data_IF_358370832042
#
_entry.id   IF_358370832042
#
_cell.length_a   1.000
_cell.length_b   1.000
_cell.length_c   1.000
_cell.angle_alpha   90.00
_cell.angle_beta   90.00
_cell.angle_gamma   90.00
#
_symmetry.space_group_name_H-M   'P 1'
#
loop_
_entity.id
_entity.type
_entity.pdbx_description
1 polymer ?
#
# COMPACT_ATOMS: atom_id res chain seq x y z
N UNK A 1 -5.87 19.24 16.11
CA UNK A 1 -7.04 19.96 16.17
C UNK A 1 -7.31 20.92 17.49
N UNK A 2 -7.22 20.27 18.75
CA UNK A 2 -7.56 20.84 20.00
C UNK A 2 -6.04 22.43 20.20
N UNK A 3 -5.04 22.16 19.78
CA UNK A 3 -3.96 23.11 20.02
C UNK A 3 -4.92 24.50 18.79
N UNK A 4 -4.66 24.30 17.30
CA UNK A 4 -5.32 25.32 16.76
C UNK A 4 -6.80 25.60 16.87
N UNK A 5 -7.76 24.97 17.94
CA UNK A 5 -8.96 25.61 18.29
C UNK A 5 -8.45 26.79 19.24
N UNK A 6 -7.31 26.47 20.42
CA UNK A 6 -6.86 27.41 21.65
C UNK A 6 -6.72 28.62 20.91
N UNK A 7 -5.26 28.63 20.01
CA UNK A 7 -4.85 29.49 19.44
C UNK A 7 -5.41 30.28 18.04
N UNK A 8 -6.24 29.74 17.23
CA UNK A 8 -5.91 30.18 15.96
C UNK A 8 -7.91 30.27 15.60
N UNK A 9 -8.35 31.71 15.46
CA UNK A 9 -9.26 32.02 15.71
C UNK A 9 -9.50 33.17 14.19
N UNK A 10 -9.06 33.37 13.28
CA UNK A 10 -9.39 34.14 12.30
C UNK A 10 -8.99 33.08 11.34
N UNK A 11 -9.87 33.81 9.99
CA UNK A 11 -9.30 33.80 8.96
C UNK A 11 -8.11 33.90 8.11
N UNK A 12 -7.24 34.79 9.12
CA UNK A 12 -5.91 35.19 8.90
C UNK A 12 -4.89 34.52 9.01
N UNK A 13 -5.25 33.56 9.69
CA UNK A 13 -4.11 32.75 10.70
C UNK A 13 -4.44 31.95 9.46
N UNK A 14 -5.15 31.45 8.31
CA UNK A 14 -5.09 30.08 7.41
C UNK A 14 -4.60 31.09 6.18
N UNK A 15 -4.17 30.00 5.32
CA UNK A 15 -4.06 28.21 5.37
C UNK A 15 -2.91 28.30 6.57
N UNK A 16 -2.78 26.92 7.69
CA UNK A 16 -1.78 26.63 8.90
C UNK A 16 -1.55 25.41 8.17
N UNK A 17 -0.71 25.01 8.22
CA UNK A 17 -0.03 23.63 8.51
C UNK A 17 1.09 23.45 9.75
N UNK A 18 0.78 22.59 10.50
CA UNK A 18 1.68 21.79 11.24
C UNK A 18 2.40 20.29 10.84
N UNK A 19 3.35 20.38 11.43
CA UNK A 19 4.48 18.96 11.49
C UNK A 19 4.83 18.50 12.51
N UNK A 20 5.43 17.42 12.74
CA UNK A 20 6.23 16.84 13.94
C UNK A 20 6.67 15.71 13.68
N UNK A 21 7.99 14.82 14.24
CA UNK A 21 8.67 13.77 13.95
C UNK A 21 8.56 13.60 14.90
N UNK A 22 7.96 12.12 15.39
CA UNK A 22 7.52 11.93 16.36
C UNK A 22 7.12 10.43 16.38
N UNK A 23 7.40 9.37 17.50
CA UNK A 23 7.44 8.31 17.81
C UNK A 23 6.00 8.31 18.10
N UNK A 24 5.39 7.10 17.11
CA UNK A 24 3.90 6.86 17.53
C UNK A 24 3.62 5.10 17.75
N UNK A 25 2.76 4.71 19.16
CA UNK A 25 2.58 3.40 19.04
C UNK A 25 1.29 2.89 18.41
N UNK A 26 1.44 2.00 17.94
CA UNK A 26 -0.03 1.13 17.76
C UNK A 26 0.29 -0.20 17.75
N UNK A 27 -0.47 -0.93 18.46
CA UNK A 27 -0.92 -2.41 19.46
C UNK A 27 -1.14 -3.14 18.04
N UNK A 28 -0.17 -3.01 16.68
CA UNK A 28 -0.06 -4.01 16.10
C UNK A 28 -0.94 -5.47 16.17
N UNK A 29 -1.49 -6.39 15.87
CA UNK A 29 -2.01 -7.58 16.31
C UNK A 29 -0.94 -8.85 15.76
N UNK A 30 0.05 -8.32 14.70
CA UNK A 30 0.97 -8.98 14.07
C UNK A 30 2.28 -8.13 13.71
N UNK A 31 3.03 -8.10 14.73
CA UNK A 31 4.29 -7.24 14.53
C UNK A 31 5.28 -7.68 13.87
N UNK A 32 5.53 -7.54 12.63
CA UNK A 32 6.84 -8.41 11.42
C UNK A 32 7.46 -7.93 10.89
N UNK A 33 8.62 -8.28 10.47
CA UNK A 33 9.18 -7.76 8.95
C UNK A 33 10.31 -5.97 9.75
N UNK A 34 10.62 -6.26 10.77
CA UNK A 34 11.90 -5.76 11.44
C UNK A 34 10.84 -4.01 11.78
N UNK A 35 11.77 -2.73 11.40
CA UNK A 35 10.75 -1.75 11.17
C UNK A 35 9.98 -1.08 10.24
N UNK A 36 9.62 -2.26 9.56
CA UNK A 36 8.27 -2.06 8.46
C UNK A 36 7.53 -1.92 9.41
N UNK A 37 6.85 -3.02 10.36
CA UNK A 37 5.74 -3.29 10.47
C UNK A 37 5.85 -3.76 12.61
N UNK A 38 6.33 -2.19 12.78
CA UNK A 38 6.17 -2.54 14.23
C UNK A 38 5.40 -1.93 15.21
N UNK A 39 5.46 -2.12 16.46
CA UNK A 39 4.55 -1.71 17.33
C UNK A 39 4.83 0.09 18.01
N UNK A 40 6.13 0.68 18.10
CA UNK A 40 7.00 1.59 18.05
C UNK A 40 7.72 2.13 17.07
N UNK A 41 7.36 3.14 16.45
CA UNK A 41 8.00 3.48 15.02
C UNK A 41 7.91 4.65 15.17
N UNK A 42 9.03 5.81 14.44
CA UNK A 42 8.72 6.88 14.31
C UNK A 42 8.03 7.41 12.51
N UNK A 43 7.68 8.09 12.86
CA UNK A 43 6.53 9.16 11.65
C UNK A 43 6.54 10.90 12.05
N UNK A 44 6.96 10.89 10.51
CA UNK A 44 6.50 12.56 10.24
C UNK A 44 4.96 12.59 10.35
N UNK A 45 4.36 13.28 10.72
CA UNK A 45 2.24 13.46 10.90
C UNK A 45 2.83 14.83 10.61
N UNK A 46 2.10 15.86 9.93
CA UNK A 46 1.63 16.78 9.11
C UNK A 46 -0.02 16.96 9.22
N UNK A 47 -0.87 18.27 9.57
CA UNK A 47 -2.11 18.55 9.56
C UNK A 47 -2.07 19.72 9.11
N UNK A 48 -2.80 20.12 7.57
CA UNK A 48 -3.41 21.36 7.19
C UNK A 48 -5.02 21.75 7.81
N UNK A 49 -4.96 23.15 7.94
CA UNK A 49 -5.98 24.18 8.28
C UNK A 49 -6.29 24.63 7.25
N UNK A 50 -7.42 24.81 6.80
CA UNK A 50 -7.35 25.40 5.26
C UNK A 50 -9.22 26.16 5.72
N UNK A 51 -9.61 27.38 5.04
CA UNK A 51 -11.07 28.22 5.39
C UNK A 51 -11.70 27.18 3.96
N UNK A 52 -11.15 27.37 3.15
CA UNK A 52 -11.96 26.21 1.96
C UNK A 52 -11.47 25.06 1.33
N UNK A 53 -12.09 24.50 0.70
CA UNK A 53 -12.14 23.35 0.07
C UNK A 53 -11.03 23.53 -1.16
N UNK A 54 -11.08 24.13 -2.12
CA UNK A 54 -9.80 24.77 -2.61
C UNK A 54 -8.80 24.81 -2.20
N UNK A 55 -8.94 25.80 -0.51
CA UNK A 55 -7.59 25.85 0.05
C UNK A 55 -6.75 24.60 0.34
N UNK A 56 -7.51 23.56 0.60
CA UNK A 56 -7.43 22.16 1.30
C UNK A 56 -6.80 21.64 -0.23
N UNK A 57 -7.21 21.44 -1.35
CA UNK A 57 -6.90 21.08 -2.38
C UNK A 57 -5.08 21.47 -2.56
N UNK A 58 -5.22 22.95 -2.66
CA UNK A 58 -3.55 23.77 -2.60
C UNK A 58 -2.89 23.19 -1.43
N UNK A 59 -3.35 23.10 -0.04
CA UNK A 59 -2.50 22.49 0.49
C UNK A 59 -2.01 20.66 0.50
N UNK A 60 -3.12 20.26 -0.12
CA UNK A 60 -3.17 18.74 -0.19
C UNK A 60 -2.02 18.97 -1.27
N UNK A 61 -1.73 19.15 -2.44
CA UNK A 61 -0.99 19.22 -3.70
C UNK A 61 0.13 19.70 -3.23
N UNK A 62 0.67 20.65 -2.38
CA UNK A 62 1.97 21.24 -1.75
C UNK A 62 2.64 20.37 -0.97
N UNK A 63 1.86 19.56 -0.32
CA UNK A 63 2.36 18.01 0.80
C UNK A 63 2.58 16.82 -0.46
N UNK A 64 1.99 16.59 -1.68
CA UNK A 64 2.42 15.74 -2.69
C UNK A 64 3.69 16.09 -3.23
N UNK A 65 3.66 17.65 -3.07
CA UNK A 65 5.37 17.39 -4.08
C UNK A 65 6.48 17.72 -2.85
N UNK A 66 6.12 17.90 -2.18
CA UNK A 66 7.64 17.69 -0.77
C UNK A 66 7.52 16.43 -0.51
N UNK A 67 6.76 15.67 -0.49
CA UNK A 67 6.70 13.68 -0.59
C UNK A 67 7.22 13.53 -1.75
N UNK A 68 7.11 13.91 -2.71
CA UNK A 68 7.71 13.57 -4.19
C UNK A 68 9.33 14.10 -3.94
N UNK A 69 9.63 15.12 -3.67
CA UNK A 69 10.81 15.63 -3.47
C UNK A 69 11.95 14.97 -2.64
N UNK A 70 10.99 14.71 -1.30
CA UNK A 70 11.94 14.22 -0.36
C UNK A 70 12.28 12.39 -0.43
N UNK A 71 11.69 11.61 -1.44
CA UNK A 71 11.87 10.57 -1.53
C UNK A 71 12.47 10.11 -2.53
N UNK A 72 12.35 11.00 -3.67
CA UNK A 72 13.27 11.44 -4.87
C UNK A 72 14.88 11.53 -3.86
N UNK A 73 15.06 12.88 -3.18
CA UNK A 73 16.42 12.83 -2.39
C UNK A 73 16.64 11.40 -1.96
N UNK A 74 16.13 10.89 -1.33
CA UNK A 74 16.70 9.36 -0.48
C UNK A 74 16.89 8.35 -1.39
N UNK A 75 16.41 8.79 -2.69
CA UNK A 75 16.80 7.66 -3.55
C UNK A 75 15.54 6.52 -3.96
N UNK A 76 14.76 6.63 -3.24
CA UNK A 76 13.45 5.49 -3.32
C UNK A 76 12.85 5.79 -5.18
N UNK A 77 13.03 4.29 -5.22
CA UNK A 77 11.53 4.12 -5.83
C UNK A 77 10.21 4.04 -5.72
N UNK A 78 9.19 4.64 -5.99
CA UNK A 78 7.87 4.56 -5.50
C UNK A 78 7.04 4.90 -6.68
N UNK A 79 5.75 4.11 -6.41
CA UNK A 79 4.84 4.53 -6.98
C UNK A 79 3.52 5.46 -5.89
N UNK A 80 3.01 6.46 -6.74
CA UNK A 80 1.89 7.19 -6.21
C UNK A 80 0.57 6.70 -6.62
N UNK A 81 -0.11 6.13 -5.42
CA UNK A 81 -1.32 5.35 -5.44
C UNK A 81 -2.53 5.56 -5.10
N UNK A 82 -3.60 5.78 -5.51
CA UNK A 82 -5.02 5.90 -5.12
C UNK A 82 -5.31 5.20 -3.93
N UNK A 83 -6.03 5.76 -3.03
CA UNK A 83 -6.15 4.56 -1.87
C UNK A 83 -7.45 4.87 -1.19
N UNK A 84 -8.27 4.28 -0.19
CA UNK A 84 -9.39 4.74 0.14
C UNK A 84 -9.51 5.01 1.76
N UNK A 85 -10.11 6.08 1.70
CA UNK A 85 -9.90 7.32 2.93
C UNK A 85 -10.17 6.72 3.95
N UNK A 86 -10.69 5.32 4.29
CA UNK A 86 -11.18 4.36 5.37
C UNK A 86 -11.70 5.14 6.88
N UNK A 87 -11.16 4.63 7.80
CA UNK A 87 -11.27 5.35 9.21
C UNK A 87 -11.16 6.78 9.15
N UNK A 88 -10.29 7.35 8.50
CA UNK A 88 -9.35 8.09 8.17
C UNK A 88 -10.99 9.53 8.27
N UNK A 89 -11.69 8.96 7.12
CA UNK A 89 -12.24 9.57 6.93
C UNK A 89 -11.86 10.74 5.81
N UNK A 90 -12.51 11.30 4.40
CA UNK A 90 -11.84 12.14 3.65
C UNK A 90 -12.54 12.20 2.15
N UNK A 91 -12.16 12.43 1.24
CA UNK A 91 -13.03 12.75 0.42
C UNK A 91 -11.77 12.40 -0.95
N UNK A 92 -10.85 12.20 -0.89
CA UNK A 92 -9.25 11.79 -1.82
C UNK A 92 -8.15 11.11 -0.80
N UNK A 93 -7.37 10.14 -1.30
CA UNK A 93 -6.97 9.39 -0.81
C UNK A 93 -5.56 9.10 -1.72
N UNK A 94 -3.79 9.66 -1.08
CA UNK A 94 -3.06 9.31 -2.03
C UNK A 94 -2.09 8.39 -1.16
N UNK A 95 -1.47 7.08 -1.62
CA UNK A 95 -0.09 6.38 -0.94
C UNK A 95 1.12 6.18 -1.60
N UNK A 96 2.37 6.47 -0.89
CA UNK A 96 3.60 6.53 -1.40
C UNK A 96 3.92 5.19 -1.32
N UNK A 97 3.99 4.32 -2.43
CA UNK A 97 4.61 2.40 -2.14
C UNK A 97 5.96 2.67 -3.13
N UNK A 98 6.72 2.14 -1.88
CA UNK A 98 7.94 1.65 -2.26
C UNK A 98 7.60 -0.22 -3.02
N UNK A 99 8.13 -0.38 -4.61
CA UNK A 99 7.67 -1.50 -4.47
C UNK A 99 9.00 -2.52 -3.46
N UNK A 100 8.61 -3.50 -3.49
CA UNK A 100 8.83 -4.74 -2.56
C UNK A 100 8.21 -5.66 -2.58
N UNK A 101 8.94 -7.14 -2.80
CA UNK A 101 8.36 -8.61 -2.80
C UNK A 101 7.94 -8.64 -1.73
N UNK A 102 8.46 -8.74 -0.55
CA UNK A 102 8.18 -9.06 1.13
C UNK A 102 6.63 -7.53 1.61
N UNK A 103 6.52 -6.70 0.21
CA UNK A 103 5.99 -5.45 1.27
C UNK A 103 4.72 -5.85 1.25
N UNK A 104 3.54 -5.18 2.27
CA UNK A 104 2.77 -5.57 2.48
C UNK A 104 1.16 -5.05 1.94
N UNK A 105 0.97 -4.41 1.13
CA UNK A 105 0.56 -3.72 0.20
C UNK A 105 0.52 -4.06 -1.03
N UNK A 106 -0.60 -4.19 -1.35
CA UNK A 106 -0.77 -5.08 -2.96
C UNK A 106 -1.73 -3.73 -3.61
N UNK A 107 -1.03 -3.57 -4.82
CA UNK A 107 -1.92 -2.14 -5.73
C UNK A 107 -1.87 -3.27 -7.29
N UNK A 108 -2.46 -2.15 -7.48
CA UNK A 108 -2.75 -2.81 -9.54
C UNK A 108 -1.95 -1.10 -9.88
N UNK A 109 -1.33 -1.06 -10.80
CA UNK A 109 -0.43 -0.70 -11.56
C UNK A 109 -0.99 -1.10 -13.23
N UNK A 110 -1.34 0.13 -14.49
CA UNK A 110 -1.47 -0.18 -15.52
C UNK A 110 -0.62 0.78 -15.92
N UNK A 111 0.43 -0.32 -17.03
CA UNK A 111 1.62 0.18 -17.88
C UNK A 111 1.42 1.07 -18.72
N UNK A 112 0.16 1.14 -19.52
CA UNK A 112 -0.81 1.62 -20.75
C UNK A 112 -0.63 3.39 -20.37
N UNK A 113 -1.29 3.24 -18.86
CA UNK A 113 -1.96 4.54 -19.10
C UNK A 113 -1.29 5.41 -17.62
N UNK A 114 -0.40 4.66 -16.97
CA UNK A 114 -0.28 5.03 -15.56
C UNK A 114 -0.93 5.05 -14.40
N UNK A 115 -2.34 4.28 -14.47
CA UNK A 115 -3.27 4.19 -13.33
C UNK A 115 -2.51 3.35 -12.34
N UNK A 116 -2.60 3.69 -11.23
CA UNK A 116 -2.52 3.42 -10.33
C UNK A 116 -3.35 3.33 -8.86
N UNK A 117 -3.59 2.19 -8.16
CA UNK A 117 -4.43 2.22 -7.20
C UNK A 117 -4.54 0.84 -6.34
N UNK A 118 -4.29 0.99 -4.36
CA UNK A 118 -4.70 -0.10 -4.33
C UNK A 118 -5.25 -0.68 -4.52
N UNK A 119 -5.73 -2.10 -4.19
CA UNK A 119 -6.63 -3.00 -4.47
C UNK A 119 -7.89 -2.73 -4.13
N UNK A 120 -7.80 -2.15 -3.00
CA UNK A 120 -9.10 -1.78 -2.53
C UNK A 120 -9.60 -0.58 -2.70
N UNK A 121 -9.05 -0.19 -3.57
CA UNK A 121 -9.47 1.64 -4.54
C UNK A 121 -9.87 1.52 -5.86
N UNK A 122 -9.55 0.03 -6.42
CA UNK A 122 -9.62 0.08 -7.75
C UNK A 122 -10.75 -0.47 -8.28
N UNK A 123 -11.90 0.17 -9.44
CA UNK A 123 -12.93 0.52 -9.62
C UNK A 123 -13.29 -0.87 -10.74
N UNK A 124 -14.39 -1.52 -10.53
CA UNK A 124 -14.98 -2.16 -11.99
C UNK A 124 -16.08 -1.88 -12.78
N UNK A 125 -15.54 -1.66 -14.11
CA UNK A 125 -16.00 -1.26 -14.81
C UNK A 125 -16.51 -2.46 -15.67
N UNK A 126 -18.07 -2.50 -15.95
CA UNK A 126 -18.47 -3.49 -16.71
C UNK A 126 -19.81 -2.68 -17.08
N UNK A 127 -20.21 -2.78 -18.41
CA UNK A 127 -21.33 -2.03 -19.30
C UNK A 127 -22.53 -3.25 -19.08
N UNK A 128 -23.95 -2.67 -19.09
CA UNK A 128 -25.00 -3.98 -19.55
C UNK A 128 -24.54 -4.77 -20.61
N UNK A 129 -25.52 -5.87 -20.73
CA UNK A 129 -26.03 -6.55 -21.33
C UNK A 129 -27.21 -7.41 -21.82
N UNK A 130 -27.26 -7.40 -23.42
CA UNK A 130 -28.52 -7.34 -23.70
C UNK A 130 -28.86 -8.87 -23.48
N UNK A 131 -29.82 -9.10 -22.83
CA UNK A 131 -30.48 -10.72 -22.29
C UNK A 131 -31.46 -11.06 -23.05
N UNK A 132 -32.23 -10.32 -24.15
CA UNK A 132 -33.20 -11.07 -24.77
C UNK A 132 -33.23 -12.33 -25.26
N UNK A 133 -32.03 -12.69 -25.63
CA UNK A 133 -31.93 -14.07 -25.56
C UNK A 133 -31.58 -15.20 -24.87
N UNK A 134 -31.67 -14.61 -23.38
CA UNK A 134 -31.08 -15.72 -22.67
C UNK A 134 -32.88 -16.96 -22.34
N UNK A 135 -32.74 -17.68 -22.46
CA UNK A 135 -34.02 -18.64 -22.13
C UNK A 135 -34.20 -18.36 -20.61
N UNK A 136 -35.48 -18.57 -20.71
CA UNK A 136 -35.78 -18.68 -19.13
C UNK A 136 -35.42 -19.31 -18.05
N UNK A 137 -35.40 -19.16 -16.93
CA UNK A 137 -34.57 -19.61 -15.94
C UNK A 137 -35.12 -20.80 -15.46
N UNK A 138 -34.34 -22.02 -15.58
CA UNK A 138 -34.14 -23.51 -15.68
C UNK A 138 -33.53 -24.02 -14.29
N UNK A 139 -34.89 -24.72 -13.18
CA UNK A 139 -34.01 -25.07 -11.98
C UNK A 139 -33.73 -26.81 -12.52
N UNK A 140 -32.76 -27.24 -12.28
CA UNK A 140 -32.02 -28.26 -12.41
C UNK A 140 -31.05 -29.41 -11.31
N UNK A 141 -31.10 -30.24 -11.32
CA UNK A 141 -30.82 -31.35 -10.03
C UNK A 141 -29.28 -31.55 -9.96
N UNK A 142 -28.71 -31.05 -9.57
CA UNK A 142 -27.23 -31.16 -8.96
C UNK A 142 -26.92 -31.73 -7.94
N UNK A 143 -27.13 -33.04 -7.26
CA UNK A 143 -26.77 -33.21 -6.33
C UNK A 143 -25.67 -33.45 -5.87
N UNK A 144 -24.90 -33.49 -4.44
CA UNK A 144 -23.65 -33.23 -4.38
C UNK A 144 -22.21 -32.31 -4.86
N UNK A 145 -23.20 -31.16 -5.16
CA UNK A 145 -22.30 -29.79 -5.92
C UNK A 145 -21.95 -28.81 -4.65
N UNK A 146 -21.34 -28.56 -3.71
CA UNK A 146 -21.47 -27.75 -2.85
C UNK A 146 -20.34 -26.85 -3.55
N UNK A 147 -19.19 -27.21 -4.67
CA UNK A 147 -18.57 -26.28 -4.74
C UNK A 147 -18.55 -26.04 -6.35
N UNK A 148 -17.77 -24.67 -6.89
CA UNK A 148 -17.68 -24.26 -7.78
C UNK A 148 -17.61 -25.26 -8.49
N UNK A 149 -16.17 -25.87 -8.83
CA UNK A 149 -15.53 -26.54 -9.42
C UNK A 149 -16.42 -28.44 -9.79
N UNK A 150 -16.76 -28.91 -8.76
CA UNK A 150 -18.06 -29.75 -8.60
C UNK A 150 -19.41 -29.48 -9.52
N UNK A 151 -19.93 -28.29 -9.68
CA UNK A 151 -21.08 -28.05 -10.69
C UNK A 151 -20.43 -27.76 -11.97
N UNK A 152 -19.05 -26.90 -12.19
CA UNK A 152 -18.60 -26.74 -13.48
C UNK A 152 -18.62 -28.46 -14.24
N UNK A 153 -17.93 -29.08 -13.30
CA UNK A 153 -18.07 -31.06 -14.15
C UNK A 153 -19.30 -31.34 -14.44
N UNK A 154 -20.58 -31.42 -13.40
CA UNK A 154 -21.86 -31.67 -13.67
C UNK A 154 -22.40 -30.98 -15.39
N UNK A 155 -21.80 -29.28 -15.05
CA UNK A 155 -22.49 -28.59 -16.25
C UNK A 155 -21.84 -29.51 -17.17
N UNK A 156 -20.43 -29.49 -17.45
CA UNK A 156 -19.81 -30.01 -18.74
C UNK A 156 -20.12 -31.22 -19.19
N UNK A 157 -20.28 -32.07 -18.07
CA UNK A 157 -20.99 -33.16 -18.26
C UNK A 157 -22.26 -33.40 -18.74
N UNK A 158 -23.12 -33.10 -19.12
CA UNK A 158 -24.53 -32.57 -18.96
C UNK A 158 -24.69 -32.02 -20.55
N UNK A 159 -23.69 -30.89 -20.44
CA UNK A 159 -24.67 -29.45 -21.65
C UNK A 159 -23.12 -29.73 -22.37
N UNK A 160 -22.57 -30.80 -22.58
CA UNK A 160 -21.61 -30.41 -23.82
C UNK A 160 -20.23 -29.43 -23.28
N UNK A 161 -20.01 -29.28 -22.44
CA UNK A 161 -18.65 -28.37 -22.39
C UNK A 161 -19.24 -26.99 -22.54
N UNK A 162 -17.83 -26.20 -21.97
CA UNK A 162 -17.57 -24.32 -22.37
C UNK A 162 -18.18 -24.14 -20.76
N UNK A 163 -18.83 -24.29 -20.17
CA UNK A 163 -18.85 -23.63 -18.80
C UNK A 163 -17.80 -23.51 -18.03
N UNK A 164 -17.18 -22.59 -17.13
CA UNK A 164 -16.07 -22.04 -16.33
C UNK A 164 -17.02 -21.57 -15.38
N UNK A 165 -15.62 -21.38 -14.18
CA UNK A 165 -15.95 -20.81 -12.95
C UNK A 165 -16.91 -19.60 -13.27
N UNK A 166 -16.59 -18.62 -14.19
CA UNK A 166 -16.93 -17.29 -14.78
C UNK A 166 -18.19 -17.43 -15.24
N UNK A 167 -19.13 -18.52 -15.40
CA UNK A 167 -20.12 -18.78 -15.80
C UNK A 167 -21.07 -19.28 -14.92
N UNK A 168 -20.57 -19.39 -13.41
CA UNK A 168 -20.88 -19.28 -11.77
C UNK A 168 -20.93 -18.22 -11.62
N UNK A 169 -22.25 -18.19 -10.34
CA UNK A 169 -22.30 -16.94 -9.53
C UNK A 169 -22.28 -17.88 -7.80
N UNK A 170 -21.56 -16.91 -7.29
CA UNK A 170 -21.46 -17.51 -5.76
C UNK A 170 -22.35 -16.27 -4.83
N UNK A 171 -23.28 -16.88 -4.20
CA UNK A 171 -23.79 -15.53 -3.30
C UNK A 171 -23.55 -16.20 -1.74
N UNK A 172 -22.74 -14.79 -1.89
CA UNK A 172 -21.87 -15.00 -0.24
C UNK A 172 -23.02 -14.20 0.49
N UNK A 173 -23.57 -15.01 1.69
CA UNK A 173 -24.39 -14.56 2.81
C UNK A 173 -23.16 -14.39 3.45
N UNK A 174 -23.41 -12.90 4.25
CA UNK A 174 -23.03 -12.26 5.47
C UNK A 174 -23.41 -11.47 6.68
N UNK A 175 -23.46 -11.21 7.67
CA UNK A 175 -24.06 -10.70 8.62
C UNK A 175 -23.11 -9.45 8.67
N UNK A 176 -23.84 -8.14 8.54
CA UNK A 176 -23.23 -6.83 8.61
C UNK A 176 -24.50 -5.96 9.68
N UNK A 177 -23.80 -5.42 10.70
CA UNK A 177 -24.27 -4.95 11.80
C UNK A 177 -25.33 -5.85 12.61
N UNK A 178 -25.50 -7.06 12.33
CA UNK A 178 -26.38 -7.73 12.72
C UNK A 178 -27.44 -8.05 11.85
N UNK A 179 -26.99 -7.73 10.59
CA UNK A 179 -28.48 -8.00 9.59
C UNK A 179 -27.76 -8.79 8.40
N UNK A 180 -28.44 -9.88 8.70
CA UNK A 180 -27.88 -10.99 7.09
C UNK A 180 -27.93 -9.91 5.71
N UNK A 181 -27.04 -9.90 4.79
CA UNK A 181 -26.90 -9.32 3.70
C UNK A 181 -26.44 -10.68 2.80
N UNK A 182 -26.52 -10.34 1.38
CA UNK A 182 -26.06 -11.03 0.14
C UNK A 182 -25.25 -10.31 -0.84
N UNK A 183 -24.06 -10.81 -0.97
CA UNK A 183 -22.88 -10.16 -1.64
C UNK A 183 -22.37 -11.07 -2.80
N UNK A 184 -22.96 -10.72 -4.48
CA UNK A 184 -22.92 -11.55 -5.57
C UNK A 184 -21.55 -11.37 -6.11
N UNK A 185 -20.61 -12.68 -6.04
CA UNK A 185 -19.63 -12.42 -6.80
C UNK A 185 -19.37 -13.51 -7.96
N UNK A 186 -18.52 -13.26 -9.78
CA UNK A 186 -18.26 -14.67 -10.30
C UNK A 186 -17.63 -15.84 -9.17
N UNK A 187 -18.38 -16.92 -9.88
CA UNK A 187 -17.57 -18.17 -9.24
C UNK A 187 -16.35 -18.59 -9.28
N UNK A 188 -15.63 -17.85 -10.52
CA UNK A 188 -14.39 -17.85 -10.92
C UNK A 188 -13.62 -17.50 -9.73
N UNK A 189 -14.35 -16.38 -8.35
CA UNK A 189 -13.70 -15.47 -7.78
C UNK A 189 -13.88 -15.59 -6.37
N UNK A 190 -13.36 -15.02 -5.30
CA UNK A 190 -13.55 -14.53 -3.95
C UNK A 190 -13.84 -13.73 -3.84
N UNK A 191 -14.74 -13.53 -2.75
CA UNK A 191 -14.91 -12.33 -1.99
C UNK A 191 -13.47 -11.59 -0.81
N UNK A 192 -13.45 -10.39 -1.67
CA UNK A 192 -11.92 -9.86 -0.84
C UNK A 192 -12.33 -9.07 0.50
N UNK A 193 -12.55 -9.71 1.72
CA UNK A 193 -13.32 -8.89 2.76
C UNK A 193 -12.96 -7.42 3.17
N UNK A 194 -11.64 -7.14 2.81
CA UNK A 194 -10.97 -5.76 3.02
C UNK A 194 -11.37 -4.67 1.78
N UNK A 195 -11.37 -5.19 0.60
CA UNK A 195 -11.85 -4.48 -0.46
C UNK A 195 -13.73 -4.35 -0.24
N UNK A 196 -14.39 -5.04 0.08
CA UNK A 196 -15.68 -5.19 0.61
C UNK A 196 -16.02 -4.29 1.87
N UNK A 197 -15.46 -4.64 2.69
CA UNK A 197 -15.74 -3.25 3.74
C UNK A 197 -15.44 -1.87 3.47
N UNK A 198 -14.31 -1.69 2.61
CA UNK A 198 -13.74 -0.60 2.33
C UNK A 198 -14.57 0.08 1.33
N UNK A 199 -15.80 -0.59 0.56
CA UNK A 199 -16.69 -0.12 -0.55
C UNK A 199 -18.22 -0.37 0.35
N UNK A 200 -18.26 -0.49 1.27
CA UNK A 200 -19.91 -0.58 1.99
C UNK A 200 -19.76 -0.04 3.18
N UNK A 201 -19.93 1.43 2.57
CA UNK A 201 -20.20 2.70 3.75
C UNK A 201 -21.27 2.50 4.80
N UNK A 202 -21.00 2.54 6.22
CA UNK A 202 -21.74 2.71 7.30
C UNK A 202 -22.09 1.72 8.00
N UNK A 203 -21.23 0.27 7.31
CA UNK A 203 -21.40 -0.87 8.04
C UNK A 203 -20.01 -0.62 9.11
N UNK A 204 -20.07 -0.73 10.36
CA UNK A 204 -19.06 -1.11 11.68
C UNK A 204 -18.46 -2.67 11.56
N UNK A 205 -19.30 -3.78 11.51
CA UNK A 205 -19.04 -5.01 11.59
C UNK A 205 -19.75 -5.86 10.71
N UNK A 206 -18.65 -6.32 9.80
CA UNK A 206 -19.30 -7.66 8.51
C UNK A 206 -18.29 -9.10 9.33
N UNK A 207 -19.16 -10.04 9.22
CA UNK A 207 -18.81 -11.50 9.56
C UNK A 207 -19.01 -12.50 8.16
N UNK A 208 -18.35 -13.24 8.11
CA UNK A 208 -19.13 -14.19 7.30
C UNK A 208 -20.33 -15.20 8.05
N UNK A 209 -21.28 -15.35 7.11
CA UNK A 209 -22.58 -16.15 7.61
C UNK A 209 -22.02 -17.76 7.62
N UNK A 210 -22.26 -18.23 9.04
CA UNK A 210 -22.01 -19.37 9.95
C UNK A 210 -22.91 -20.62 9.68
N UNK A 211 -22.43 -21.63 10.64
CA UNK A 211 -23.26 -23.10 10.10
C UNK A 211 -24.39 -22.36 11.34
N UNK A 212 -24.32 -21.88 12.59
CA UNK A 212 -24.79 -21.22 13.30
C UNK A 212 -26.37 -20.82 13.16
N UNK A 213 -26.24 -19.67 12.10
CA UNK A 213 -26.92 -18.91 11.59
C UNK A 213 -28.11 -19.51 10.35
N UNK A 214 -27.16 -20.85 9.51
CA UNK A 214 -27.90 -21.43 8.74
C UNK A 214 -28.82 -21.91 9.52
N UNK A 215 -28.35 -22.48 10.66
CA UNK A 215 -29.31 -23.89 11.59
C UNK A 215 -30.40 -22.67 12.30
N UNK A 216 -30.47 -21.35 12.00
CA UNK A 216 -31.06 -20.25 12.90
C UNK A 216 -32.32 -19.59 11.62
N UNK A 217 -31.46 -20.06 10.25
CA UNK A 217 -32.40 -19.12 9.07
C UNK A 217 -32.40 -20.53 8.00
N UNK A 218 -33.63 -21.58 7.89
CA UNK A 218 -33.61 -23.00 7.45
C UNK A 218 -34.21 -22.76 6.14
N UNK A 219 -34.84 -21.05 5.58
CA UNK A 219 -34.46 -21.26 4.34
C UNK A 219 -33.50 -20.66 3.28
N UNK A 220 -32.26 -21.07 4.22
CA UNK A 220 -30.81 -20.57 3.35
C UNK A 220 -30.26 -21.68 3.28
N UNK A 221 -30.04 -22.62 2.21
CA UNK A 221 -29.81 -23.95 1.75
C UNK A 221 -28.07 -24.09 1.57
N UNK A 222 -27.18 -24.54 2.54
CA UNK A 222 -26.14 -24.39 2.15
C UNK A 222 -25.56 -25.10 0.93
N UNK A 223 -25.11 -24.39 0.32
CA UNK A 223 -24.44 -24.94 -0.87
C UNK A 223 -25.38 -24.67 -2.42
N UNK A 224 -26.15 -24.20 -1.98
CA UNK A 224 -27.16 -24.03 -2.68
C UNK A 224 -28.15 -22.85 -2.98
N UNK A 225 -27.56 -21.64 -1.98
CA UNK A 225 -27.86 -20.33 -2.05
C UNK A 225 -28.18 -19.36 -2.94
N UNK A 226 -28.89 -19.25 -3.64
CA UNK A 226 -29.55 -17.75 -5.03
C UNK A 226 -29.60 -16.74 -4.78
N UNK A 227 -29.93 -15.76 -5.75
CA UNK A 227 -30.93 -14.43 -5.31
C UNK A 227 -31.79 -14.08 -5.92
N UNK A 228 -32.39 -15.17 -6.32
CA UNK A 228 -33.58 -15.03 -6.83
C UNK A 228 -34.70 -14.79 -5.60
N UNK A 229 -34.92 -15.70 -4.99
CA UNK A 229 -35.78 -15.16 -3.58
C UNK A 229 -35.14 -14.43 -2.87
N UNK A 230 -34.02 -13.34 -2.26
CA UNK A 230 -33.70 -12.35 -1.88
C UNK A 230 -34.96 -11.40 -1.15
N UNK A 231 -35.45 -11.33 -2.63
CA UNK A 231 -36.38 -9.76 -2.19
C UNK A 231 -37.73 -10.77 -0.86
N UNK A 232 -38.04 -12.10 -1.48
CA UNK A 232 -38.79 -12.46 -0.48
C UNK A 232 -38.43 -13.02 1.00
N UNK A 233 -37.33 -12.83 0.87
CA UNK A 233 -36.87 -13.45 2.56
C UNK A 233 -36.09 -12.23 3.37
N UNK A 234 -36.62 -10.80 2.53
CA UNK A 234 -36.30 -9.32 3.58
C UNK A 234 -34.88 -9.55 3.17
N UNK A 235 -33.60 -9.52 2.46
CA UNK A 235 -32.42 -9.78 2.49
C UNK A 235 -31.87 -8.39 1.27
N UNK A 236 -30.98 -7.82 1.71
CA UNK A 236 -30.43 -6.88 0.77
C UNK A 236 -29.56 -7.55 -0.08
N UNK A 237 -29.40 -7.58 -1.27
CA UNK A 237 -28.35 -7.95 -2.56
C UNK A 237 -27.32 -7.00 -2.85
N UNK A 238 -26.32 -7.03 -2.40
CA UNK A 238 -25.13 -6.32 -3.16
C UNK A 238 -24.77 -7.28 -3.98
N UNK A 239 -23.96 -6.80 -4.97
CA UNK A 239 -23.44 -7.31 -6.32
C UNK A 239 -21.73 -6.62 -6.97
N UNK A 240 -20.68 -7.59 -6.66
CA UNK A 240 -19.67 -6.96 -7.89
C UNK A 240 -19.91 -6.25 -9.10
N UNK A 241 -19.97 -5.26 -9.56
CA UNK A 241 -19.88 -4.71 -10.72
C UNK A 241 -20.06 -5.89 -11.95
N UNK A 242 -18.97 -7.16 -11.76
CA UNK A 242 -19.07 -7.87 -12.94
C UNK A 242 -20.59 -8.78 -13.11
N UNK A 243 -21.34 -8.62 -11.90
CA UNK A 243 -22.58 -9.10 -11.96
C UNK A 243 -23.49 -7.92 -12.90
N UNK A 244 -22.88 -7.01 -14.09
CA UNK A 244 -23.79 -5.88 -14.15
C UNK A 244 -25.37 -6.39 -15.22
N UNK A 245 -26.20 -5.61 -14.99
CA UNK A 245 -27.69 -5.81 -15.68
C UNK A 245 -27.83 -6.87 -16.77
N UNK A 246 -28.10 -7.53 -16.98
CA UNK A 246 -28.75 -8.53 -18.45
C UNK A 246 -27.52 -9.70 -17.94
N UNK A 247 -26.45 -9.64 -16.94
CA UNK A 247 -25.33 -10.80 -17.18
C UNK A 247 -26.41 -12.61 -16.65
N UNK A 248 -26.01 -13.29 -17.16
CA UNK A 248 -26.69 -14.65 -17.03
C UNK A 248 -25.48 -15.17 -16.01
N UNK A 249 -26.28 -15.95 -15.39
CA UNK A 249 -25.08 -17.04 -14.45
C UNK A 249 -26.48 -18.37 -14.12
N UNK A 250 -25.37 -19.37 -13.36
CA UNK A 250 -25.52 -20.67 -13.05
C UNK A 250 -25.58 -20.45 -11.28
N UNK A 251 -26.31 -20.49 -10.69
CA UNK A 251 -26.05 -20.19 -9.04
C UNK A 251 -27.46 -21.23 -8.66
N UNK A 252 -26.97 -20.99 -7.28
CA UNK A 252 -27.99 -21.95 -6.18
C UNK A 252 -29.53 -21.82 -6.43
N UNK A 253 -30.48 -22.93 -6.24
CA UNK A 253 -31.86 -22.29 -6.50
C UNK A 253 -32.70 -22.47 -5.10
N UNK A 254 -32.05 -21.94 -4.05
CA UNK A 254 -32.60 -22.21 -2.67
C UNK A 254 -33.00 -23.51 -2.32
N UNK A 255 -32.91 -24.21 -2.78
CA UNK A 255 -33.43 -26.19 -2.64
C UNK A 255 -32.21 -26.63 -3.30
N UNK A 256 -32.06 -28.04 -1.82
CA UNK A 256 -31.11 -28.75 -1.33
C UNK A 256 -30.77 -29.70 -3.07
N UNK A 257 -29.56 -29.55 -3.67
CA UNK A 257 -29.05 -30.68 -5.08
C UNK A 257 -30.01 -30.06 -5.84
N UNK A 258 -30.06 -28.45 -6.05
CA UNK A 258 -30.56 -28.08 -7.15
C UNK A 258 -29.96 -26.46 -7.20
N UNK A 259 -29.42 -26.50 -8.73
CA UNK A 259 -29.06 -25.31 -8.88
C UNK A 259 -29.77 -24.48 -10.28
N UNK A 260 -29.61 -23.36 -10.69
CA UNK A 260 -30.83 -22.43 -11.40
C UNK A 260 -29.49 -22.44 -12.80
N UNK A 261 -30.03 -22.38 -13.99
CA UNK A 261 -29.79 -22.43 -15.43
C UNK A 261 -30.17 -20.76 -15.71
N UNK A 262 -29.45 -19.90 -16.57
CA UNK A 262 -29.78 -19.03 -17.10
C UNK A 262 -30.73 -17.65 -15.75
N UNK A 263 -29.85 -17.71 -14.95
CA UNK A 263 -30.46 -16.21 -13.81
C UNK A 263 -29.51 -15.42 -14.43
N UNK A 264 -30.77 -14.53 -15.02
CA UNK A 264 -30.29 -12.85 -15.14
C UNK A 264 -30.91 -11.45 -14.43
N UNK A 265 -29.97 -11.16 -14.18
CA UNK A 265 -29.27 -9.95 -13.07
C UNK A 265 -30.92 -8.95 -13.93
N UNK A 266 -31.52 -8.31 -13.28
CA UNK A 266 -32.44 -7.90 -13.78
C UNK A 266 -34.06 -8.25 -14.37
N UNK A 267 -33.81 -9.51 -14.23
CA UNK A 267 -35.34 -10.19 -14.51
C UNK A 267 -35.54 -11.25 -14.09
N UNK A 268 -34.37 -12.00 -13.02
CA UNK A 268 -34.80 -12.88 -12.28
C UNK A 268 -34.11 -12.69 -10.62
N UNK A 269 -33.63 -11.48 -10.36
CA UNK A 269 -33.04 -10.56 -9.36
C UNK A 269 -32.68 -9.53 -9.35
N UNK A 270 -32.98 -8.67 -8.67
CA UNK A 270 -32.48 -7.11 -8.26
C UNK A 270 -31.36 -6.87 -7.28
N UNK A 271 -30.38 -5.90 -7.50
CA UNK A 271 -29.33 -5.60 -6.74
C UNK A 271 -29.81 -4.44 -6.30
N UNK A 272 -29.67 -4.01 -4.61
CA UNK A 272 -29.60 -2.64 -4.18
C UNK A 272 -28.73 -2.08 -4.52
N UNK A 273 -27.45 -2.43 -4.61
CA UNK A 273 -25.93 -2.17 -4.98
C UNK A 273 -24.93 -2.59 -5.52
N UNK A 274 -24.56 -1.70 -6.58
CA UNK A 274 -22.92 -2.75 -7.08
C UNK A 274 -21.95 -2.36 -5.79
N UNK A 275 -21.06 -2.74 -5.48
CA UNK A 275 -20.02 -2.82 -4.54
C UNK A 275 -18.71 -3.49 -5.09
N UNK A 276 -17.20 -2.41 -5.34
CA UNK A 276 -16.42 -3.93 -5.36
C UNK A 276 -16.10 -4.65 -4.14
N UNK A 277 -16.02 -5.97 -4.79
CA UNK A 277 -15.96 -6.74 -3.42
C UNK A 277 -15.54 -8.20 -3.89
N UNK A 278 -15.10 -8.45 -5.04
CA UNK A 278 -14.43 -9.43 -5.64
C UNK A 278 -12.76 -9.18 -5.60
N UNK A 279 -12.33 -10.38 -4.98
CA UNK A 279 -10.79 -9.82 -6.00
C UNK A 279 -10.64 -9.63 -6.62
N UNK A 280 -9.05 -8.65 -6.90
CA UNK A 280 -8.91 -8.28 -8.18
C UNK A 280 -7.51 -9.18 -8.71
N UNK A 281 -7.74 -9.24 -9.92
CA UNK A 281 -6.45 -10.33 -10.66
C UNK A 281 -5.87 -9.60 -11.60
N UNK A 282 -4.33 -9.93 -11.71
CA UNK A 282 -3.54 -9.39 -13.08
C UNK A 282 -4.08 -9.95 -14.34
N UNK A 283 -4.37 -8.77 -14.78
CA UNK A 283 -4.98 -9.01 -16.53
C UNK A 283 -6.30 -8.52 -16.21
N UNK A 284 -7.08 -7.85 -14.94
CA UNK A 284 -8.25 -6.95 -15.04
C UNK A 284 -8.14 -5.97 -15.58
N UNK A 285 -9.49 -5.44 -16.05
CA UNK A 285 -9.17 -4.32 -16.84
C UNK A 285 -9.44 -3.40 -16.29
N UNK A 286 -8.03 -2.01 -16.26
CA UNK A 286 -7.82 -1.01 -16.18
C UNK A 286 -8.94 0.35 -16.45
N UNK A 287 -9.48 0.85 -15.52
CA UNK A 287 -10.42 1.54 -15.63
C UNK A 287 -10.77 2.70 -16.46
N UNK A 288 -9.57 3.33 -16.35
CA UNK A 288 -9.14 3.96 -17.18
C UNK A 288 -9.03 4.20 -18.59
N UNK A 289 -8.43 2.30 -19.39
CA UNK A 289 -8.38 2.32 -21.15
C UNK A 289 -8.30 1.22 -21.55
N UNK A 290 -9.22 -0.06 -20.38
CA UNK A 290 -9.90 -1.09 -20.29
C UNK A 290 -7.90 -2.11 -20.68
N UNK A 291 -6.94 -1.82 -20.49
CA UNK A 291 -6.03 -2.50 -20.84
C UNK A 291 -5.26 -3.29 -19.74
N UNK A 292 -4.85 -4.40 -19.57
CA UNK A 292 -4.89 -5.38 -18.04
C UNK A 292 -3.90 -4.82 -17.47
N UNK A 293 -4.81 -4.81 -16.05
CA UNK A 293 -3.46 -4.28 -15.21
C UNK A 293 -2.47 -5.25 -14.95
N UNK A 294 -1.14 -4.71 -14.07
CA UNK A 294 0.02 -5.54 -13.36
C UNK A 294 -0.66 -5.48 -11.72
N UNK A 295 -0.64 -6.39 -10.86
CA UNK A 295 -0.32 -6.34 -9.58
C UNK A 295 0.88 -6.52 -9.20
N UNK A 296 1.39 -5.88 -8.31
CA UNK A 296 2.46 -5.67 -7.19
C UNK A 296 2.33 -5.52 -5.65
N UNK A 297 3.32 -5.89 -5.54
CA UNK A 297 3.24 -5.28 -3.84
C UNK A 297 4.48 -4.31 -3.37
N UNK A 298 4.09 -3.66 -2.36
CA UNK A 298 5.11 -2.59 -1.91
C UNK A 298 5.10 -2.17 -0.38
N UNK A 299 5.71 -1.40 -0.10
CA UNK A 299 5.73 -0.88 1.30
C UNK A 299 5.34 0.49 1.26
N UNK A 300 4.33 1.05 1.97
CA UNK A 300 3.59 2.41 2.24
C UNK A 300 4.61 3.18 3.07
N UNK A 301 5.48 3.98 2.52
CA UNK A 301 6.19 5.00 2.70
C UNK A 301 6.32 6.25 3.24
N UNK A 302 4.70 6.19 2.68
CA UNK A 302 4.06 7.58 3.20
C UNK A 302 2.49 7.46 2.63
N UNK A 303 1.20 8.76 3.55
CA UNK A 303 0.66 8.42 2.82
C UNK A 303 -0.51 10.39 3.04
N UNK A 304 -0.96 10.91 2.01
CA UNK A 304 -1.80 11.85 2.43
C UNK A 304 -3.34 11.84 2.01
N UNK A 305 -3.99 12.70 2.81
CA UNK A 305 -5.72 12.73 3.21
C UNK A 305 -6.19 13.87 2.92
N UNK A 306 -7.07 14.01 2.71
CA UNK A 306 -8.20 14.88 2.75
C UNK A 306 -9.33 14.41 3.49
N UNK A 307 -9.02 15.33 4.76
CA UNK A 307 -10.00 14.59 5.72
C UNK A 307 -11.39 15.65 5.98
N UNK A 308 -11.16 16.62 5.15
CA UNK A 308 -12.18 17.28 4.92
C UNK A 308 -12.50 18.28 6.34
N UNK A 309 -14.16 18.56 7.04
CA UNK A 309 -14.10 19.17 8.36
C UNK A 309 -14.86 17.54 9.48
N UNK A 310 -14.91 16.26 9.45
CA UNK A 310 -14.96 15.49 9.78
C UNK A 310 -13.92 15.55 11.61
N UNK A 311 -12.89 15.80 11.61
CA UNK A 311 -12.42 16.13 12.79
C UNK A 311 -12.46 17.65 13.43
N UNK A 312 -12.83 18.38 12.68
CA UNK A 312 -13.04 20.17 12.87
C UNK A 312 -14.40 20.01 13.71
N UNK A 313 -15.37 19.53 12.75
CA UNK A 313 -16.94 19.64 13.32
C UNK A 313 -16.83 18.78 14.81
N UNK A 314 -16.30 17.46 14.72
CA UNK A 314 -16.05 16.78 16.41
C UNK A 314 -15.87 17.13 17.21
N UNK A 315 -15.12 18.82 17.25
CA UNK A 315 -14.47 18.82 17.81
C UNK A 315 -14.84 20.40 18.10
N UNK A 316 -15.59 21.35 17.34
CA UNK A 316 -16.22 22.26 17.24
C UNK A 316 -14.67 23.01 16.84
N UNK A 317 -14.02 23.07 16.00
CA UNK A 317 -13.13 23.88 15.77
C UNK A 317 -13.60 24.71 14.88
N UNK A 318 -13.77 26.06 14.82
CA UNK A 318 -14.24 27.48 13.45
C UNK A 318 -13.65 28.81 14.05
N UNK A 319 -13.05 28.97 12.97
CA UNK A 319 -12.49 30.41 11.94
C UNK A 319 -13.43 31.55 12.24
N UNK A 320 -13.47 32.82 12.58
CA UNK A 320 -14.23 33.79 11.83
C UNK A 320 -13.49 34.07 10.43
N UNK A 321 -14.31 34.13 9.53
CA UNK A 321 -14.46 34.49 8.15
C UNK A 321 -14.28 36.00 7.95
N UNK A 322 -13.90 36.37 6.72
CA UNK A 322 -14.11 37.69 6.36
C UNK A 322 -15.42 38.59 6.69
N UNK A 323 -16.29 38.08 6.66
CA UNK A 323 -17.64 38.67 7.22
C UNK A 323 -18.01 38.58 8.81
N UNK A 324 -16.91 37.92 9.44
CA UNK A 324 -17.39 37.64 10.91
C UNK A 324 -17.69 36.04 11.10
N UNK A 325 -18.27 35.82 10.45
CA UNK A 325 -19.02 34.53 10.17
C UNK A 325 -18.07 33.13 10.78
N UNK A 326 -18.91 32.70 11.65
CA UNK A 326 -17.67 31.21 12.05
C UNK A 326 -18.20 29.98 11.07
N UNK A 327 -17.03 29.67 10.44
CA UNK A 327 -16.83 28.36 9.79
C UNK A 327 -15.84 27.97 10.34
N UNK A 328 -16.19 26.20 10.18
CA UNK A 328 -15.74 24.90 10.49
C UNK A 328 -14.46 25.06 9.28
N UNK A 329 -13.32 24.76 9.89
CA UNK A 329 -11.92 24.56 9.49
C UNK A 329 -12.21 23.21 8.35
N UNK A 330 -11.50 23.47 7.15
CA UNK A 330 -11.30 21.52 6.89
C UNK A 330 -9.87 21.47 6.52
N UNK A 331 -9.94 20.10 6.80
CA UNK A 331 -8.19 19.73 7.18
C UNK A 331 -7.71 18.55 6.03
N UNK A 332 -6.52 18.82 6.00
CA UNK A 332 -5.80 17.89 5.40
C UNK A 332 -4.76 16.95 6.10
N UNK A 333 -5.01 15.58 6.13
CA UNK A 333 -3.34 14.63 7.22
C UNK A 333 -2.28 14.43 6.38
N UNK A 334 -1.05 14.59 7.14
CA UNK A 334 -0.30 13.61 6.00
C UNK A 334 1.18 12.99 6.68
N UNK A 335 1.32 11.56 6.53
CA UNK A 335 2.17 11.03 7.26
C UNK A 335 3.50 10.34 6.30
N UNK A 336 4.72 10.56 6.90
CA UNK A 336 5.91 9.35 6.26
C UNK A 336 6.23 8.69 7.60
N UNK A 337 5.98 7.37 7.29
CA UNK A 337 6.76 6.63 8.10
C UNK A 337 8.41 6.63 8.10
N UNK A 338 8.77 7.09 9.03
CA UNK A 338 10.20 7.67 9.44
C UNK A 338 10.95 6.30 9.44
N UNK A 339 10.65 5.28 10.25
CA UNK A 339 11.97 4.07 10.34
C UNK A 339 11.29 3.18 9.34
N UNK A 340 9.78 3.18 8.64
CA UNK A 340 10.14 2.37 7.66
C UNK A 340 10.26 2.67 6.32
N UNK A 341 11.42 3.97 6.11
CA UNK A 341 11.38 4.29 4.80
C UNK A 341 13.19 4.02 4.94
N UNK A 342 13.71 3.86 6.15
CA UNK A 342 15.07 3.50 6.40
C UNK A 342 15.15 1.96 5.83
N UNK A 343 13.77 0.85 6.14
CA UNK A 343 13.73 -0.40 5.47
C UNK A 343 13.61 -0.28 3.95
N UNK A 344 13.26 0.41 3.60
CA UNK A 344 12.39 0.49 2.26
C UNK A 344 13.40 1.40 1.52
N UNK A 345 14.41 1.72 2.14
CA UNK A 345 15.93 1.89 1.12
C UNK A 345 16.72 0.68 1.19
N UNK A 346 16.29 0.23 2.85
CA UNK A 346 17.41 -0.77 2.73
C UNK A 346 17.11 -2.15 1.64
N UNK A 347 15.85 -2.20 2.04
CA UNK A 347 14.68 -3.34 0.97
C UNK A 347 15.52 -3.22 -0.65
N UNK A 348 15.82 -1.52 -1.30
CA UNK A 348 16.09 -1.25 -2.44
C UNK A 348 17.70 -1.21 -2.93
N UNK A 349 18.38 -0.99 -1.80
CA UNK A 349 19.63 -0.85 -2.06
C UNK A 349 20.24 -1.76 -1.12
N UNK A 350 20.35 -3.30 -1.38
CA UNK A 350 21.27 -3.83 -1.09
C UNK A 350 21.75 -4.66 -1.73
N UNK A 351 23.15 -5.53 -1.44
CA UNK A 351 23.24 -6.60 -2.18
C UNK A 351 23.38 -7.71 -1.83
N UNK A 352 24.39 -9.00 -2.20
CA UNK A 352 24.74 -10.29 -1.49
C UNK A 352 25.76 -10.12 -0.49
N UNK A 353 26.77 -8.37 -0.49
CA UNK A 353 27.48 -7.48 0.67
C UNK A 353 26.87 -7.34 1.35
N UNK A 354 25.95 -7.15 1.07
CA UNK A 354 25.04 -6.33 2.74
C UNK A 354 24.50 -4.54 2.12
N UNK A 355 24.46 -3.83 2.77
CA UNK A 355 23.59 -2.58 2.62
C UNK A 355 24.62 -1.59 1.59
N UNK A 356 23.92 -0.73 0.82
CA UNK A 356 24.64 0.07 -0.53
C UNK A 356 23.76 1.54 0.23
N UNK A 357 24.24 2.18 0.89
CA UNK A 357 23.10 3.45 0.86
C UNK A 357 23.13 4.49 0.21
N UNK A 358 22.11 4.60 -0.59
CA UNK A 358 22.39 6.52 -0.76
C UNK A 358 22.96 7.79 -0.43
N UNK A 359 23.96 8.45 -1.10
CA UNK A 359 24.40 9.24 0.16
C UNK A 359 24.22 10.34 1.20
N UNK A 360 22.82 10.21 0.99
CA UNK A 360 22.15 11.36 1.45
C UNK A 360 21.83 10.95 2.91
N UNK A 361 21.37 9.40 3.02
CA UNK A 361 21.09 8.93 4.00
C UNK A 361 22.60 8.17 4.54
N UNK A 362 23.33 7.20 3.78
CA UNK A 362 24.69 6.85 4.55
C UNK A 362 24.60 7.31 6.09
N UNK A 363 25.13 6.42 6.86
CA UNK A 363 25.87 6.45 8.43
C UNK A 363 26.72 7.40 8.50
N UNK A 364 27.40 7.49 7.53
CA UNK A 364 28.85 8.27 6.78
C UNK A 364 28.90 8.25 4.95
N UNK A 365 29.28 9.02 4.88
CA UNK A 365 29.89 9.22 3.60
C UNK A 365 30.91 8.29 2.88
N UNK A 366 31.92 7.85 3.94
CA UNK A 366 33.28 7.37 3.89
C UNK A 366 33.62 6.72 5.26
N UNK A 367 33.41 5.44 4.89
CA UNK A 367 34.54 4.10 5.63
C UNK A 367 36.22 3.99 5.77
N UNK A 368 36.67 4.61 6.44
CA UNK A 368 38.03 4.62 6.52
C UNK A 368 38.12 3.24 7.26
N UNK A 369 39.32 2.92 6.59
CA UNK A 369 39.57 1.02 7.21
C UNK A 369 41.38 1.11 7.32
N UNK A 370 41.85 1.39 8.67
CA UNK A 370 43.20 1.44 8.51
C UNK A 370 43.55 -0.24 8.88
N UNK A 371 44.26 -0.87 8.48
CA UNK A 371 45.14 -1.83 8.69
C UNK A 371 46.27 -2.06 9.16
N UNK A 372 46.53 -3.36 9.63
CA UNK A 372 48.19 -3.95 9.73
C UNK A 372 48.53 -3.55 11.49
N UNK A 373 49.81 -3.94 11.92
CA UNK A 373 50.10 -3.56 13.27
C UNK A 373 51.03 -2.60 13.45
N UNK A 374 51.62 -1.88 12.41
CA UNK A 374 52.08 -0.65 12.52
C UNK A 374 51.05 0.40 13.16
N UNK A 375 51.92 1.74 13.63
CA UNK A 375 50.86 3.01 13.89
C UNK A 375 50.89 4.01 12.49
N UNK A 376 51.88 4.04 11.67
CA UNK A 376 51.67 4.52 10.55
C UNK A 376 50.22 4.56 10.03
N UNK A 377 49.49 3.31 9.27
CA UNK A 377 48.22 2.91 8.56
C UNK A 377 47.17 3.85 9.67
N UNK A 378 47.21 3.56 10.82
CA UNK A 378 46.38 4.24 11.57
C UNK A 378 46.47 5.94 11.93
N UNK A 379 47.50 6.31 12.24
CA UNK A 379 47.79 7.36 12.27
C UNK A 379 47.47 8.78 10.74
N UNK A 380 47.88 7.88 10.09
CA UNK A 380 47.39 8.24 8.52
C UNK A 380 45.60 8.47 7.81
N UNK A 381 45.09 7.44 8.49
CA UNK A 381 43.83 7.34 8.42
C UNK A 381 42.74 8.46 9.49
N UNK A 382 43.23 8.36 10.73
CA UNK A 382 43.14 9.45 11.15
C UNK A 382 43.16 10.88 10.90
N UNK A 383 44.40 10.95 9.96
CA UNK A 383 44.99 12.55 9.65
C UNK A 383 43.65 12.74 8.41
N UNK A 384 43.27 11.66 7.70
CA UNK A 384 42.67 11.69 6.44
C UNK A 384 41.08 11.87 6.86
N UNK A 385 40.60 11.24 7.97
CA UNK A 385 39.39 11.55 8.86
C UNK A 385 39.31 12.98 9.07
N UNK A 386 39.93 13.41 9.49
CA UNK A 386 39.88 15.15 9.91
C UNK A 386 40.01 15.79 8.92
N UNK A 387 40.74 15.60 8.10
CA UNK A 387 40.79 16.41 6.95
C UNK A 387 39.32 16.58 5.62
N UNK A 388 38.68 15.08 5.87
CA UNK A 388 37.44 14.68 4.98
C UNK A 388 36.41 15.35 5.81
N UNK A 389 36.55 15.43 7.04
CA UNK A 389 35.53 15.72 8.01
C UNK A 389 35.64 17.66 8.31
N UNK A 390 36.51 18.29 7.72
CA UNK A 390 36.54 19.78 8.14
C UNK A 390 36.63 20.31 7.03
N UNK A 391 36.09 19.21 5.48
CA UNK A 391 35.38 19.91 4.83
C UNK A 391 33.48 19.61 4.55
N UNK A 392 33.11 18.82 5.83
CA UNK A 392 31.60 18.49 5.85
C UNK A 392 31.46 17.07 5.49
N UNK A 393 32.48 16.24 5.22
CA UNK A 393 31.77 14.69 4.95
C UNK A 393 31.77 13.60 6.06
N UNK A 394 30.84 13.37 6.01
CA UNK A 394 31.00 12.20 7.45
C UNK A 394 31.68 11.26 7.19
N UNK A 395 32.54 10.93 8.44
CA UNK A 395 33.82 9.57 8.16
C UNK A 395 33.40 8.19 9.13
N UNK A 396 33.53 7.56 8.75
CA UNK A 396 33.34 6.22 9.93
C UNK A 396 34.97 5.60 9.69
N UNK A 397 35.79 5.80 11.20
CA UNK A 397 36.77 5.33 11.16
C UNK A 397 36.77 4.10 11.34
N UNK A 398 37.39 2.91 11.03
CA UNK A 398 37.46 1.42 11.75
C UNK A 398 39.26 1.66 12.43
N UNK A 399 39.52 1.68 13.37
CA UNK A 399 40.41 2.07 14.13
C UNK A 399 41.00 0.79 15.24
N UNK A 400 40.17 -0.38 14.87
CA UNK A 400 40.08 -2.08 15.45
C UNK A 400 41.46 -2.36 15.43
N UNK A 401 42.48 -2.22 16.45
CA UNK A 401 43.18 -3.21 16.32
C UNK A 401 43.76 -4.97 16.37
N UNK A 402 42.90 -4.89 17.10
CA UNK A 402 42.70 -6.62 17.21
C UNK A 402 41.75 -7.13 16.32
N UNK A 403 40.67 -6.48 15.44
CA UNK A 403 40.56 -6.90 14.53
C UNK A 403 40.88 -7.32 12.93
N UNK A 404 40.67 -8.92 12.69
CA UNK A 404 42.14 -9.08 11.11
C UNK A 404 41.53 -8.12 10.39
N UNK A 405 42.23 -7.59 8.93
CA UNK A 405 41.44 -7.14 7.99
C UNK A 405 40.54 -7.60 7.31
N UNK A 406 40.34 -8.78 7.20
CA UNK A 406 39.04 -9.21 6.54
C UNK A 406 38.07 -9.21 7.42
N UNK A 407 37.66 -9.13 8.65
CA UNK A 407 36.55 -9.03 9.39
C UNK A 407 36.44 -7.48 9.07
N UNK A 408 37.44 -6.70 9.14
CA UNK A 408 36.92 -5.01 8.83
C UNK A 408 36.69 -4.82 7.84
N UNK A 409 36.61 -5.37 6.14
CA UNK A 409 36.34 -5.32 5.08
C UNK A 409 34.95 -5.89 4.73
N UNK A 410 34.53 -6.50 5.75
CA UNK A 410 33.15 -7.69 5.76
C UNK A 410 32.43 -6.51 6.42
N UNK A 411 32.61 -6.27 7.70
CA UNK A 411 31.92 -5.05 7.93
C UNK A 411 31.60 -4.05 7.70
N UNK A 412 32.62 -3.21 7.19
CA UNK A 412 32.70 -1.99 5.73
C UNK A 412 31.29 -2.36 4.75
N UNK A 413 31.78 -3.57 4.25
CA UNK A 413 30.83 -4.09 2.91
C UNK A 413 29.76 -3.82 3.27
N UNK A 414 29.23 -5.02 4.55
CA UNK A 414 27.75 -5.31 5.36
C UNK A 414 27.01 -3.81 5.84
N UNK A 415 28.11 -2.46 6.45
CA UNK A 415 27.48 -1.26 6.52
C UNK A 415 27.01 -0.77 5.68
N UNK A 416 27.87 -0.56 4.40
CA UNK A 416 27.39 0.05 3.00
C UNK A 416 27.72 1.36 2.93
N UNK A 417 28.62 2.34 3.29
CA UNK A 417 28.82 3.52 3.09
C UNK A 417 29.39 3.46 2.05
N UNK A 418 28.78 4.60 1.27
CA UNK A 418 28.85 5.07 -0.19
C UNK A 418 31.17 4.65 -0.78
N UNK A 419 31.65 4.84 0.43
CA UNK A 419 33.09 4.98 -0.69
C UNK A 419 33.73 4.31 0.50
N UNK A 420 34.50 3.25 0.95
CA UNK A 420 35.22 2.60 1.62
C UNK A 420 37.09 3.15 0.80
N UNK A 421 37.90 3.94 1.93
CA UNK A 421 38.99 3.71 2.00
C UNK A 421 39.85 2.98 2.99
N UNK A 422 40.64 2.16 2.31
CA UNK A 422 41.43 1.47 2.77
C UNK A 422 43.15 1.60 2.93
N UNK A 423 43.76 2.42 4.21
CA UNK A 423 44.95 2.68 4.52
C UNK A 423 45.60 1.42 4.61
N UNK A 424 46.32 0.45 4.25
CA UNK A 424 47.35 -0.56 4.51
C UNK A 424 48.61 -0.86 3.65
N UNK A 425 48.57 -1.77 3.38
CA UNK A 425 49.98 -2.04 2.38
C UNK A 425 50.51 -1.41 1.64
N UNK A 426 49.42 -0.71 0.67
CA UNK A 426 50.34 0.04 -0.11
C UNK A 426 50.18 1.59 0.16
N UNK A 427 50.22 1.99 1.31
CA UNK A 427 51.28 2.81 1.84
C UNK A 427 52.58 3.26 1.91
N UNK A 428 52.80 2.23 2.00
CA UNK A 428 54.45 1.84 1.66
C UNK A 428 54.72 2.53 0.28
N UNK A 429 53.89 2.26 -0.88
CA UNK A 429 54.18 3.30 -2.42
C UNK A 429 53.40 4.37 -2.38
N UNK A 430 53.04 5.07 -1.20
CA UNK A 430 52.51 6.52 -0.72
C UNK A 430 51.12 6.24 -1.56
N UNK A 431 50.29 5.47 -1.60
CA UNK A 431 48.91 4.67 -2.29
C UNK A 431 47.76 4.61 -1.08
N UNK A 432 46.69 4.88 -0.91
CA UNK A 432 45.35 4.00 -0.21
C UNK A 432 44.68 3.38 -1.79
N UNK A 433 43.78 2.59 -0.96
CA UNK A 433 42.84 2.04 -1.97
C UNK A 433 41.57 2.44 -1.72
N UNK A 434 40.79 3.15 -2.61
CA UNK A 434 39.32 3.50 -2.55
C UNK A 434 38.51 2.61 -3.13
N UNK A 435 37.26 2.38 -2.73
CA UNK A 435 36.22 1.39 -3.33
C UNK A 435 35.17 1.89 -3.09
N UNK A 436 34.59 2.18 -4.43
CA UNK A 436 32.94 2.65 -4.44
C UNK A 436 31.71 1.33 -4.28
N UNK A 437 31.03 1.33 -3.18
CA UNK A 437 30.63 0.35 -2.39
C UNK A 437 29.69 0.09 -3.50
N UNK A 438 28.71 1.21 -4.16
CA UNK A 438 27.89 0.50 -5.35
C UNK A 438 28.32 -0.29 -6.55
N UNK A 439 29.42 0.63 -7.50
CA UNK A 439 29.72 0.13 -8.26
C UNK A 439 30.70 -1.74 -7.90
N UNK A 440 31.12 -1.45 -6.68
CA UNK A 440 32.48 -2.25 -6.51
C UNK A 440 33.89 -1.79 -7.50
N UNK A 441 33.83 -0.72 -8.03
CA UNK A 441 35.27 -0.11 -8.79
C UNK A 441 36.25 0.19 -7.02
N UNK A 442 37.01 -0.12 -7.75
CA UNK A 442 38.34 0.00 -6.92
C UNK A 442 39.44 0.66 -7.64
N UNK A 443 39.88 1.78 -7.04
CA UNK A 443 41.23 2.55 -7.70
C UNK A 443 42.02 2.32 -6.27
N UNK A 444 43.95 2.48 -6.79
CA UNK A 444 45.04 2.63 -6.05
C UNK A 444 45.17 4.05 -6.41
N UNK A 445 45.01 5.50 -5.29
CA UNK A 445 45.29 6.84 -5.50
C UNK A 445 46.30 6.89 -4.52
N UNK A 446 47.06 8.04 -5.09
CA UNK A 446 48.15 8.88 -4.42
C UNK A 446 47.77 9.46 -2.98
N UNK A 447 48.45 9.00 -1.82
CA UNK A 447 47.73 9.99 -0.50
C UNK A 447 47.45 11.42 -0.82
N UNK A 448 48.25 11.72 -1.27
CA UNK A 448 48.17 13.51 -1.27
C UNK A 448 46.77 14.08 -1.83
N UNK A 449 46.51 13.44 -2.96
CA UNK A 449 45.53 13.44 -3.98
C UNK A 449 44.00 12.73 -3.11
N UNK A 450 44.06 11.55 -2.54
CA UNK A 450 42.95 11.01 -2.40
C UNK A 450 42.00 11.38 -1.49
N UNK A 451 42.13 12.87 -0.62
CA UNK A 451 40.78 13.90 -0.12
C UNK A 451 40.20 13.61 -1.65
N UNK A 452 41.07 15.03 -2.10
CA UNK A 452 40.01 15.64 -3.35
C UNK A 452 39.08 14.49 -4.43
N UNK A 453 39.95 13.31 -4.53
CA UNK A 453 39.15 12.39 -4.99
C UNK A 453 38.09 11.64 -4.46
N UNK A 454 38.20 11.67 -3.16
CA UNK A 454 36.77 11.24 -2.54
C UNK A 454 36.01 11.98 -2.63
N UNK A 455 36.00 13.54 -2.50
CA UNK A 455 34.92 14.79 -2.47
C UNK A 455 34.32 14.43 -3.97
N UNK A 456 35.20 14.55 -5.12
CA UNK A 456 34.83 14.32 -6.37
C UNK A 456 33.41 13.04 -6.37
N UNK A 457 33.98 11.75 -6.19
CA UNK A 457 33.15 10.74 -6.11
C UNK A 457 31.81 10.80 -5.17
N UNK A 458 31.89 11.72 -4.46
CA UNK A 458 30.48 12.25 -3.67
C UNK A 458 29.85 13.15 -4.01
N UNK A 459 30.38 14.18 -5.42
CA UNK A 459 29.60 15.27 -5.81
C UNK A 459 28.49 14.70 -6.97
#
# INVERSE_FOLDING_TARGET
TLMVKGEYSSYKDLPLSLYQIQTKYRDEPRPRSGIIRGREFVMKDSYSFDLTDEGLSESYMNHRAAYVKTFDRLGLKYNIVSAMSGAMGGSRSEEFLAPCETGEDTYVLCEKCGYAANVEAMKTTVSEVDASGVPPLEVVDTPNTPTIDSLVEILNERYGGGFTGADTLKNILLVADGKTISVLVPGDREVDMKRLEANLPGVSEIRLFEDEDFAKNPNFVKGYVGPQDAQKLGITVYADPRIAPGTSWVTGANKNGCHALNVVNGRDFTVEKYIDAAEVRQGDACPECEAPVVIDRAIEIGHIFQLGRKYAQALDLTVLDKDGKARVVTMGSYGIGVSRAVAAIAEQTHDELGLNWPAEVAPAKVHIVATGKEDLPFDTAETMAVSLEKLGISVMLDDRRDASPGVKFKDAELIGNPIIVIVGKSLAQGNVEIRVRRSGERSEIALDVAVDEIVKLLA
#
